data_IF_522665134929
#
_entry.id   IF_522665134929
#
_cell.length_a   1.000
_cell.length_b   1.000
_cell.length_c   1.000
_cell.angle_alpha   90.00
_cell.angle_beta   90.00
_cell.angle_gamma   90.00
#
_symmetry.space_group_name_H-M   'P 1'
#
loop_
_entity.id
_entity.type
_entity.pdbx_description
1 polymer ?
#
# COMPACT_ATOMS: atom_id res chain seq x y z
N UNK A 1 41.70 1.74 -15.45
CA UNK A 1 40.69 2.70 -15.40
C UNK A 1 39.41 1.66 -15.65
N UNK A 2 39.54 0.60 -15.99
CA UNK A 2 37.85 -0.19 -16.77
C UNK A 2 37.27 -0.62 -15.35
N UNK A 3 37.84 -0.66 -14.28
CA UNK A 3 36.95 -0.79 -12.84
C UNK A 3 36.38 0.14 -12.53
N UNK A 4 36.18 1.23 -12.41
CA UNK A 4 35.49 2.13 -12.11
C UNK A 4 33.97 2.00 -12.88
N UNK A 5 34.24 2.03 -14.42
CA UNK A 5 33.12 2.16 -15.19
C UNK A 5 31.88 1.03 -15.26
N UNK A 6 32.48 0.02 -14.78
CA UNK A 6 31.76 -1.40 -14.34
C UNK A 6 30.66 -1.38 -13.25
N UNK A 7 31.24 -0.77 -12.18
CA UNK A 7 31.00 -0.52 -10.55
C UNK A 7 30.00 0.59 -11.32
N UNK A 8 29.71 1.69 -12.08
CA UNK A 8 28.63 2.37 -11.74
C UNK A 8 27.51 2.15 -12.46
N UNK A 9 27.77 1.04 -14.15
CA UNK A 9 26.66 0.38 -14.22
C UNK A 9 26.01 -0.62 -13.57
N UNK A 10 26.56 -1.26 -12.86
CA UNK A 10 25.77 -2.41 -11.92
C UNK A 10 25.13 -1.48 -10.98
N UNK A 11 25.51 -0.39 -9.99
CA UNK A 11 24.67 0.41 -9.42
C UNK A 11 23.53 1.16 -9.91
N UNK A 12 23.17 1.64 -11.29
CA UNK A 12 22.39 2.08 -12.03
C UNK A 12 21.66 0.84 -12.27
N UNK A 13 21.99 -0.12 -12.79
CA UNK A 13 21.25 -1.62 -13.42
C UNK A 13 19.92 -1.99 -11.87
N UNK A 14 20.93 -1.86 -10.59
CA UNK A 14 20.16 -2.61 -9.55
C UNK A 14 19.83 -1.20 -8.77
N UNK A 15 19.48 0.35 -9.16
CA UNK A 15 18.54 1.01 -9.40
C UNK A 15 17.25 1.00 -10.01
N UNK A 16 17.38 0.95 -10.95
CA UNK A 16 16.63 1.22 -12.28
C UNK A 16 15.82 -0.35 -11.69
N UNK A 17 16.32 -1.37 -11.37
CA UNK A 17 14.94 -2.63 -10.90
C UNK A 17 14.33 -2.38 -9.82
N UNK A 18 15.21 -2.00 -8.54
CA UNK A 18 14.36 -1.01 -7.38
C UNK A 18 13.47 -0.47 -7.37
N UNK A 19 13.61 0.76 -8.53
CA UNK A 19 12.69 1.44 -8.93
C UNK A 19 11.31 1.27 -9.65
N UNK A 20 11.76 0.03 -10.66
CA UNK A 20 10.24 -0.05 -11.30
C UNK A 20 9.82 -1.50 -10.34
N UNK A 21 10.09 -2.04 -9.27
CA UNK A 21 9.35 -2.97 -8.44
C UNK A 21 8.31 -2.07 -7.52
N UNK A 22 8.94 -0.99 -7.30
CA UNK A 22 8.05 -0.29 -6.66
C UNK A 22 6.61 0.72 -7.32
N UNK A 23 7.03 1.11 -8.72
CA UNK A 23 6.19 1.30 -9.29
C UNK A 23 4.78 0.58 -9.77
N UNK A 24 5.29 -0.64 -9.57
CA UNK A 24 4.45 -2.12 -10.09
C UNK A 24 4.00 -2.28 -8.80
N UNK A 25 4.50 -1.95 -7.74
CA UNK A 25 4.05 -2.24 -6.35
C UNK A 25 2.51 -1.00 -6.52
N UNK A 26 3.16 0.08 -6.40
CA UNK A 26 1.95 0.99 -6.48
C UNK A 26 1.01 1.46 -7.22
N UNK A 27 1.26 0.38 -8.64
CA UNK A 27 0.03 0.58 -9.57
C UNK A 27 -0.72 -0.36 -9.29
N UNK A 28 -0.30 -1.87 -8.88
CA UNK A 28 -1.12 -3.06 -8.11
C UNK A 28 -1.92 -2.26 -7.33
N UNK A 29 -1.66 -1.69 -5.70
CA UNK A 29 -2.55 -1.24 -5.42
C UNK A 29 -3.29 -0.45 -5.68
N UNK A 30 -3.01 0.86 -6.78
CA UNK A 30 -4.18 1.46 -7.32
C UNK A 30 -5.34 0.90 -8.32
N UNK A 31 -5.18 -0.08 -8.30
CA UNK A 31 -6.13 -1.13 -9.52
C UNK A 31 -7.01 -1.26 -8.82
N UNK A 32 -7.24 -1.74 -7.37
CA UNK A 32 -8.54 -2.04 -6.93
C UNK A 32 -9.16 -0.69 -7.11
N UNK A 33 -9.10 0.33 -6.11
CA UNK A 33 -10.29 1.47 -5.78
C UNK A 33 -10.75 2.19 -7.37
N UNK A 34 -9.51 1.70 -8.36
CA UNK A 34 -9.52 2.36 -9.61
C UNK A 34 -10.63 0.91 -10.31
N UNK A 35 -10.79 0.23 -10.40
CA UNK A 35 -12.13 -0.76 -10.51
C UNK A 35 -13.01 -0.47 -10.09
N UNK A 36 -13.10 0.13 -8.64
CA UNK A 36 -14.41 0.17 -8.26
C UNK A 36 -14.93 1.54 -8.65
N UNK A 37 -14.00 2.24 -8.87
CA UNK A 37 -14.90 3.34 -9.35
C UNK A 37 -15.30 3.38 -11.24
N UNK A 38 -14.43 2.48 -12.00
CA UNK A 38 -14.56 2.91 -13.60
C UNK A 38 -15.95 1.46 -13.59
N UNK A 39 -15.83 0.67 -13.25
CA UNK A 39 -16.70 -0.56 -13.15
C UNK A 39 -18.19 -0.49 -12.56
N UNK A 40 -17.97 0.21 -11.01
CA UNK A 40 -18.97 0.21 -10.35
C UNK A 40 -20.26 1.93 -10.64
N UNK A 41 -19.31 2.71 -10.95
CA UNK A 41 -19.81 3.98 -11.01
C UNK A 41 -19.23 4.41 -9.21
N UNK A 42 -18.81 4.12 -8.89
CA UNK A 42 -18.48 4.60 -7.54
C UNK A 42 -18.34 5.92 -7.31
N UNK A 43 -18.21 6.96 -6.33
CA UNK A 43 -17.75 8.46 -6.53
C UNK A 43 -16.30 8.15 -5.97
N UNK A 44 -15.68 9.14 -6.77
CA UNK A 44 -14.11 8.75 -6.87
C UNK A 44 -13.37 9.60 -5.43
N UNK A 45 -13.79 10.34 -4.79
CA UNK A 45 -13.19 10.92 -3.51
C UNK A 45 -13.26 10.07 -2.62
N UNK A 46 -14.28 9.17 -1.73
CA UNK A 46 -14.17 8.31 -1.04
C UNK A 46 -13.49 7.18 -1.43
N UNK A 47 -12.69 6.38 -2.76
CA UNK A 47 -11.87 5.88 -3.26
C UNK A 47 -10.23 6.31 -3.05
N UNK A 48 -10.34 7.42 -3.97
CA UNK A 48 -9.07 8.08 -3.26
C UNK A 48 -8.61 8.46 -1.95
N UNK A 49 -9.55 9.29 -1.31
CA UNK A 49 -9.17 8.84 -0.21
C UNK A 49 -8.47 7.49 0.56
N UNK A 50 -9.73 6.67 0.93
CA UNK A 50 -9.17 5.13 1.04
C UNK A 50 -7.73 5.01 0.42
N UNK A 51 -7.38 5.44 -0.73
CA UNK A 51 -5.97 5.00 -1.29
C UNK A 51 -5.36 5.86 -0.97
N UNK A 52 -4.95 6.72 -0.79
CA UNK A 52 -4.33 7.62 -0.10
C UNK A 52 -4.19 7.42 1.62
N UNK A 53 -5.19 7.21 2.00
CA UNK A 53 -5.03 6.67 3.80
C UNK A 53 -4.07 5.48 3.43
N UNK A 54 -4.69 4.09 2.50
CA UNK A 54 -3.78 3.29 2.47
C UNK A 54 -2.01 3.23 2.66
N UNK A 55 -1.72 4.29 1.30
CA UNK A 55 -0.14 4.57 1.22
C UNK A 55 0.50 4.89 2.22
N UNK A 56 -0.32 6.05 2.88
CA UNK A 56 0.23 6.96 4.17
C UNK A 56 0.48 5.64 5.39
N UNK A 57 -1.11 5.43 5.49
CA UNK A 57 -0.27 3.43 6.35
C UNK A 57 0.72 3.17 6.25
N UNK A 58 0.85 2.58 5.04
CA UNK A 58 1.65 1.62 4.69
C UNK A 58 3.08 2.06 4.63
N UNK A 59 3.30 3.61 4.81
CA UNK A 59 4.89 4.10 4.84
C UNK A 59 4.93 4.34 6.66
N UNK A 60 3.98 4.75 6.99
CA UNK A 60 3.89 4.83 8.44
C UNK A 60 4.25 3.52 9.09
N UNK A 61 4.15 2.29 8.89
CA UNK A 61 4.19 1.38 8.89
C UNK A 61 5.93 0.67 8.64
N UNK A 62 6.46 1.38 7.26
CA UNK A 62 7.65 0.77 6.74
C UNK A 62 8.58 1.98 7.54
N UNK A 63 8.16 2.61 8.41
CA UNK A 63 9.53 3.59 9.08
C UNK A 63 9.60 3.19 10.51
N UNK A 64 9.05 2.16 10.93
CA UNK A 64 8.88 1.26 11.94
C UNK A 64 9.93 0.04 11.97
N UNK A 65 11.04 0.26 12.97
CA UNK A 65 12.47 -1.07 12.66
C UNK A 65 11.54 -2.51 12.74
N UNK A 66 11.10 -2.89 14.15
CA UNK A 66 10.65 -3.87 14.50
C UNK A 66 9.12 -4.46 14.28
N UNK A 67 9.22 -5.74 13.92
CA UNK A 67 8.35 -6.22 12.88
C UNK A 67 7.54 -6.44 13.79
N UNK A 68 7.49 -6.82 15.25
CA UNK A 68 6.19 -6.62 16.20
C UNK A 68 5.59 -5.97 16.17
N UNK A 69 5.70 -4.46 16.41
CA UNK A 69 5.60 -2.92 16.68
C UNK A 69 5.32 -2.55 14.61
N UNK A 70 5.33 -3.21 14.06
CA UNK A 70 4.83 -3.23 11.79
C UNK A 70 3.38 -3.42 12.61
N UNK A 71 3.18 -4.86 13.16
CA UNK A 71 1.90 -5.70 12.92
C UNK A 71 0.94 -4.79 13.73
N UNK A 72 1.22 -4.76 14.98
CA UNK A 72 -0.05 -3.76 15.59
C UNK A 72 -0.43 -2.35 15.14
N UNK A 73 0.93 -1.59 15.00
CA UNK A 73 0.75 -0.33 14.47
C UNK A 73 -0.23 -0.61 12.84
N UNK A 74 -0.02 -1.60 12.09
CA UNK A 74 -0.73 -1.93 10.43
C UNK A 74 -2.67 -2.32 11.18
N UNK A 75 -2.55 -2.95 12.08
CA UNK A 75 -3.76 -3.08 12.76
C UNK A 75 -4.56 -2.07 13.46
N UNK A 76 -4.14 -0.88 14.11
CA UNK A 76 -4.55 -0.11 14.80
C UNK A 76 -4.70 0.81 13.79
N UNK A 77 -3.84 1.22 12.41
CA UNK A 77 -4.20 1.97 11.09
C UNK A 77 -5.55 1.15 10.34
N UNK A 78 -5.50 -0.15 10.55
CA UNK A 78 -6.56 -0.86 9.48
C UNK A 78 -7.92 -0.73 10.52
N UNK A 79 -7.74 -0.33 11.82
CA UNK A 79 -9.26 -0.08 12.60
C UNK A 79 -9.38 0.87 12.59
N UNK A 80 -8.53 2.21 12.43
CA UNK A 80 -9.10 4.04 12.08
C UNK A 80 -9.77 4.19 10.61
N UNK A 81 -8.63 3.24 10.20
CA UNK A 81 -9.34 3.41 8.51
C UNK A 81 -10.81 2.94 8.07
N UNK A 82 -10.85 1.65 9.13
CA UNK A 82 -12.24 1.05 8.63
C UNK A 82 -13.31 1.60 9.18
N UNK A 83 -13.18 2.29 10.67
CA UNK A 83 -13.78 3.48 11.60
C UNK A 83 -14.00 4.29 10.33
N UNK A 84 -13.13 5.15 10.26
CA UNK A 84 -13.05 6.66 8.65
C UNK A 84 -14.04 6.29 7.88
N UNK A 85 -13.94 4.96 7.09
CA UNK A 85 -14.65 4.33 5.79
C UNK A 85 -15.79 4.49 5.96
N UNK A 86 -16.39 3.85 7.15
CA UNK A 86 -18.19 3.89 7.90
C UNK A 86 -18.46 4.97 8.17
N UNK A 87 -17.77 5.78 8.01
CA UNK A 87 -17.91 7.79 8.02
C UNK A 87 -18.49 8.17 6.87
N UNK A 88 -17.78 7.98 5.72
CA UNK A 88 -17.91 8.43 4.45
C UNK A 88 -19.48 7.84 3.67
N UNK A 89 -19.89 8.84 3.34
CA UNK A 89 -20.77 8.66 2.46
C UNK A 89 -20.67 8.06 0.88
N UNK A 90 -20.81 6.37 0.88
CA UNK A 90 -19.98 5.64 0.26
C UNK A 90 -21.79 4.79 -0.33
N UNK A 91 -22.30 4.53 -0.91
CA UNK A 91 -23.51 3.58 -1.49
C UNK A 91 -22.77 2.28 -0.66
N UNK A 92 -24.14 1.51 0.33
CA UNK A 92 -24.55 0.46 1.12
C UNK A 92 -23.43 -0.91 0.62
N UNK A 93 -24.09 -1.03 -1.06
CA UNK A 93 -22.90 -2.15 -1.41
C UNK A 93 -21.44 -2.35 -1.11
N UNK A 94 -21.40 -1.09 -1.41
CA UNK A 94 -19.21 -0.96 -1.75
C UNK A 94 -18.57 -0.70 0.09
N UNK A 95 -19.73 -0.65 0.97
CA UNK A 95 -18.86 -0.81 2.53
C UNK A 95 -18.00 -1.90 2.73
N UNK A 96 -18.17 -3.05 2.13
CA UNK A 96 -17.47 -4.09 2.43
C UNK A 96 -16.24 -3.70 2.29
N UNK A 97 -15.65 -2.98 1.02
CA UNK A 97 -15.01 -3.10 -0.02
C UNK A 97 -13.38 -2.30 1.02
N UNK A 98 -13.79 -1.02 1.53
CA UNK A 98 -12.92 -0.71 2.48
C UNK A 98 -12.49 -1.40 3.30
N UNK A 99 -13.16 -2.30 4.19
CA UNK A 99 -12.22 -3.18 5.11
C UNK A 99 -11.66 -4.13 4.52
N UNK A 100 -12.16 -4.36 3.22
CA UNK A 100 -11.36 -5.81 2.16
C UNK A 100 -9.85 -5.53 2.20
N UNK A 101 -10.16 -3.97 1.58
CA UNK A 101 -9.19 -3.23 0.78
C UNK A 101 -7.76 -2.70 2.10
N UNK A 102 -8.59 -2.14 3.23
CA UNK A 102 -7.66 -1.87 4.30
C UNK A 102 -6.92 -3.19 4.77
N UNK A 103 -7.53 -4.36 4.71
CA UNK A 103 -6.94 -5.97 5.43
C UNK A 103 -5.43 -6.49 4.57
N UNK A 104 -5.16 -5.50 3.35
CA UNK A 104 -3.69 -5.16 2.92
C UNK A 104 -2.70 -4.94 3.60
N UNK A 105 -2.93 -4.12 4.67
CA UNK A 105 -2.36 -3.51 5.83
C UNK A 105 -1.48 -4.58 6.41
N UNK A 106 -2.13 -5.47 6.65
CA UNK A 106 -2.03 -6.59 8.12
C UNK A 106 -1.30 -7.74 7.15
N UNK A 107 -1.68 -8.15 5.75
CA UNK A 107 -1.14 -9.00 5.21
C UNK A 107 0.61 -9.19 4.73
N UNK A 108 0.39 -7.51 4.18
CA UNK A 108 1.30 -6.99 3.57
C UNK A 108 2.69 -6.44 4.72
N UNK A 109 2.36 -6.55 5.51
CA UNK A 109 3.38 -6.23 6.51
C UNK A 109 4.03 -7.91 7.05
N UNK A 110 2.49 -8.30 7.67
CA UNK A 110 2.70 -10.10 8.34
C UNK A 110 3.40 -10.92 8.05
N UNK A 111 3.92 -10.94 6.33
CA UNK A 111 4.53 -11.88 5.11
C UNK A 111 6.09 -11.57 5.11
N UNK A 112 6.21 -10.54 5.48
CA UNK A 112 7.79 -9.97 4.81
C UNK A 112 8.70 -10.42 5.89
N UNK A 113 8.41 -10.22 7.21
CA UNK A 113 9.23 -10.43 8.34
C UNK A 113 9.40 -11.49 8.96
N UNK A 114 9.14 -12.97 8.41
CA UNK A 114 9.65 -13.91 8.70
C UNK A 114 10.99 -14.38 8.50
N UNK A 115 11.54 -13.34 7.35
CA UNK A 115 12.98 -13.65 6.88
C UNK A 115 14.16 -12.97 7.31
N UNK A 116 14.36 -12.50 8.38
CA UNK A 116 15.51 -11.77 8.48
C UNK A 116 15.97 -12.20 9.42
#
# INVERSE_FOLDING_TARGET
>A
MRSQRQRSDQRNVCRQAAARDRIVFLLAHAFHPALAVVALGAPIVPFAALYGYMLASGLIVLGVREASMQRQIAAALMAVGVVGWMLLDVPRLLLWFGPVYLFKLIYGFSVEHGRR
#
